data_IF_453074742386
#
_entry.id   IF_453074742386
#
_cell.length_a   1.000
_cell.length_b   1.000
_cell.length_c   1.000
_cell.angle_alpha   90.00
_cell.angle_beta   90.00
_cell.angle_gamma   90.00
#
_symmetry.space_group_name_H-M   'P 1'
#
loop_
_entity.id
_entity.type
_entity.pdbx_description
1 polymer ?
#
# COMPACT_ATOMS: atom_id res chain seq x y z
N UNK A 1 -25.86 21.70 -47.30
CA UNK A 1 -24.63 22.22 -46.48
C UNK A 1 -24.86 21.23 -45.23
N UNK A 2 -24.48 19.56 -44.97
CA UNK A 2 -23.61 19.05 -46.02
C UNK A 2 -22.19 19.72 -44.90
N UNK A 3 -21.26 18.77 -44.58
CA UNK A 3 -21.33 17.31 -44.45
C UNK A 3 -20.48 16.84 -43.37
N UNK A 4 -20.13 15.80 -42.55
CA UNK A 4 -20.17 14.40 -42.99
C UNK A 4 -19.58 13.58 -42.10
N UNK A 5 -19.38 12.03 -41.85
CA UNK A 5 -18.80 10.95 -41.31
C UNK A 5 -18.27 10.49 -39.63
N UNK A 6 -18.74 9.78 -39.34
CA UNK A 6 -18.75 8.81 -38.73
C UNK A 6 -16.94 8.28 -38.91
N UNK A 7 -16.73 7.73 -37.89
CA UNK A 7 -15.97 6.40 -37.37
C UNK A 7 -16.11 5.93 -35.96
N UNK A 8 -16.65 4.53 -36.30
CA UNK A 8 -16.67 3.95 -34.98
C UNK A 8 -15.50 2.76 -35.19
N UNK A 9 -14.67 2.31 -34.48
CA UNK A 9 -13.61 1.43 -34.51
C UNK A 9 -13.63 0.79 -32.76
N UNK A 10 -13.87 -0.74 -32.89
CA UNK A 10 -13.80 -1.80 -32.06
C UNK A 10 -12.91 -2.01 -31.65
N UNK A 11 -13.24 -2.54 -29.69
CA UNK A 11 -12.52 -3.40 -28.96
C UNK A 11 -11.78 -4.29 -30.05
N UNK A 12 -10.81 -5.31 -29.36
CA UNK A 12 -10.02 -6.44 -30.31
C UNK A 12 -9.17 -6.96 -28.82
N UNK A 13 -9.63 -8.09 -28.40
CA UNK A 13 -9.31 -9.52 -27.63
C UNK A 13 -7.93 -9.78 -27.98
N UNK A 14 -7.15 -9.59 -27.96
CA UNK A 14 -5.86 -11.04 -28.49
C UNK A 14 -5.42 -11.87 -27.18
N UNK A 15 -4.96 -12.92 -27.60
CA UNK A 15 -4.21 -14.20 -26.84
C UNK A 15 -3.16 -14.85 -26.87
N UNK A 16 -2.50 -15.62 -26.12
CA UNK A 16 -1.25 -16.23 -27.16
C UNK A 16 0.05 -15.71 -27.26
N UNK A 17 0.86 -16.45 -26.82
CA UNK A 17 1.54 -17.37 -26.01
C UNK A 17 2.81 -18.24 -26.42
N UNK A 18 3.68 -18.75 -25.92
CA UNK A 18 4.56 -19.47 -26.20
C UNK A 18 5.83 -19.06 -25.90
N UNK A 19 6.82 -20.08 -24.80
CA UNK A 19 8.40 -19.94 -25.28
C UNK A 19 8.87 -20.79 -25.72
N UNK A 20 10.51 -19.83 -26.19
CA UNK A 20 11.12 -20.69 -26.38
C UNK A 20 12.84 -20.26 -25.68
N UNK A 21 13.38 -20.76 -25.68
CA UNK A 21 14.71 -21.34 -25.40
C UNK A 21 15.52 -21.05 -26.72
N UNK A 22 16.87 -20.20 -26.26
CA UNK A 22 17.98 -20.33 -27.39
C UNK A 22 19.11 -20.38 -26.23
N UNK A 23 20.02 -21.23 -26.81
CA UNK A 23 21.35 -21.60 -25.97
C UNK A 23 22.65 -21.66 -27.60
N UNK A 24 23.73 -20.67 -27.45
CA UNK A 24 24.90 -21.35 -28.10
C UNK A 24 26.36 -21.29 -26.92
N UNK A 25 26.73 -22.52 -27.49
CA UNK A 25 28.27 -22.08 -26.82
C UNK A 25 29.35 -21.41 -28.01
N UNK A 26 30.47 -21.05 -27.49
CA UNK A 26 31.00 -21.46 -27.05
C UNK A 26 32.13 -22.41 -27.56
N UNK A 27 33.52 -22.12 -26.63
CA UNK A 27 35.27 -22.57 -27.13
C UNK A 27 36.02 -22.49 -25.81
N UNK A 28 36.77 -22.97 -25.68
CA UNK A 28 37.48 -23.47 -24.33
C UNK A 28 39.15 -22.89 -24.09
N UNK A 29 39.46 -23.20 -22.38
CA UNK A 29 40.70 -23.29 -22.26
C UNK A 29 42.08 -22.65 -22.72
N UNK A 30 42.87 -22.89 -22.20
CA UNK A 30 43.85 -22.99 -20.85
C UNK A 30 44.81 -21.73 -20.87
N UNK A 31 45.86 -21.78 -19.39
CA UNK A 31 45.94 -22.91 -18.44
C UNK A 31 47.04 -21.86 -17.47
N UNK A 32 46.32 -21.70 -16.12
CA UNK A 32 47.22 -21.57 -15.11
C UNK A 32 46.75 -21.85 -13.84
N UNK A 33 47.57 -22.45 -12.59
CA UNK A 33 47.41 -22.99 -11.42
C UNK A 33 47.75 -21.86 -10.60
N UNK A 34 46.90 -21.87 -9.55
CA UNK A 34 46.61 -20.74 -8.50
C UNK A 34 45.72 -21.03 -7.15
N UNK A 35 45.75 -21.72 -7.24
CA UNK A 35 45.35 -22.11 -5.61
C UNK A 35 45.16 -21.50 -4.23
N UNK A 36 44.62 -20.64 -3.99
CA UNK A 36 44.11 -19.66 -2.82
C UNK A 36 42.82 -18.87 -3.14
N UNK A 37 42.40 -19.26 -1.84
CA UNK A 37 41.06 -18.69 -1.21
C UNK A 37 39.72 -19.07 -2.37
N UNK A 38 38.95 -20.19 -1.41
CA UNK A 38 37.73 -20.01 -1.27
C UNK A 38 37.22 -18.53 -1.06
N UNK A 39 37.13 -17.51 -2.03
CA UNK A 39 36.87 -15.99 -1.65
C UNK A 39 35.60 -15.92 -1.38
N UNK A 40 35.78 -16.01 0.49
CA UNK A 40 34.35 -16.10 0.35
C UNK A 40 33.75 -15.00 0.23
N UNK A 41 32.35 -14.82 -0.71
CA UNK A 41 31.09 -14.05 -0.31
C UNK A 41 30.44 -14.32 0.95
N UNK A 42 31.38 -13.18 1.90
CA UNK A 42 31.23 -12.64 2.85
C UNK A 42 30.45 -11.53 2.42
N UNK A 43 29.08 -11.76 1.88
CA UNK A 43 27.91 -10.93 2.22
C UNK A 43 28.14 -10.01 3.38
N UNK A 44 28.38 -9.01 2.81
CA UNK A 44 28.67 -7.87 3.41
C UNK A 44 27.70 -6.96 3.90
N UNK A 45 26.54 -8.04 4.90
CA UNK A 45 24.94 -7.75 5.12
C UNK A 45 24.77 -6.67 5.26
N UNK A 46 25.95 -5.95 6.23
CA UNK A 46 25.28 -4.98 7.24
C UNK A 46 26.31 -3.88 6.70
N UNK A 47 27.55 -3.73 6.03
CA UNK A 47 28.86 -2.71 5.53
C UNK A 47 27.84 -1.52 5.09
N UNK A 48 27.04 -0.59 5.74
CA UNK A 48 26.58 0.13 4.98
C UNK A 48 24.90 0.79 5.56
N UNK A 49 24.58 -0.04 6.37
CA UNK A 49 23.23 0.62 6.80
C UNK A 49 23.13 0.19 8.24
N UNK A 50 23.15 1.04 9.24
CA UNK A 50 23.29 1.64 10.96
C UNK A 50 22.21 0.49 11.73
N UNK A 51 22.10 -0.45 11.07
CA UNK A 51 20.65 -1.42 11.58
C UNK A 51 19.37 -0.29 11.37
N UNK A 52 18.56 -1.55 11.45
CA UNK A 52 16.94 -1.56 10.93
C UNK A 52 16.30 -0.26 12.10
N UNK A 53 16.98 -0.62 13.35
CA UNK A 53 16.43 0.42 14.67
C UNK A 53 16.61 1.56 14.63
N UNK A 54 17.82 1.63 14.14
CA UNK A 54 18.58 2.99 13.70
C UNK A 54 17.75 3.92 13.13
N UNK A 55 17.62 3.26 11.90
CA UNK A 55 16.80 3.66 10.75
C UNK A 55 15.02 4.15 11.03
N UNK A 56 14.50 3.15 11.82
CA UNK A 56 13.38 3.32 12.96
C UNK A 56 13.10 4.50 13.89
N UNK A 57 14.15 4.96 14.72
CA UNK A 57 14.62 6.03 15.33
C UNK A 57 15.05 7.53 14.46
N UNK A 58 15.30 7.09 13.57
CA UNK A 58 15.58 8.39 12.61
C UNK A 58 14.35 9.03 11.97
N UNK A 59 13.12 8.01 11.79
CA UNK A 59 12.03 8.18 11.16
C UNK A 59 11.55 8.36 12.21
N UNK A 60 11.36 8.56 13.21
CA UNK A 60 10.25 8.68 14.32
C UNK A 60 10.87 10.03 14.43
N UNK A 61 12.39 10.25 14.40
CA UNK A 61 12.40 11.89 14.74
C UNK A 61 12.03 12.71 13.52
N UNK A 62 11.80 12.21 12.45
CA UNK A 62 11.36 13.00 11.35
C UNK A 62 9.64 12.49 11.33
N UNK A 63 8.90 12.60 12.38
CA UNK A 63 7.42 12.10 13.06
C UNK A 63 7.16 11.28 11.96
N UNK A 64 7.79 10.37 11.62
CA UNK A 64 7.27 9.60 10.03
C UNK A 64 6.44 10.28 8.69
N UNK A 65 7.51 10.91 8.35
CA UNK A 65 6.96 11.56 7.45
C UNK A 65 6.91 10.63 5.85
N UNK A 66 5.70 10.42 5.45
CA UNK A 66 5.94 9.29 4.01
C UNK A 66 6.60 10.14 2.81
N UNK A 67 6.99 11.51 2.77
CA UNK A 67 7.83 11.77 1.56
C UNK A 67 9.44 11.55 1.45
N UNK A 68 10.31 11.51 3.09
CA UNK A 68 11.35 10.96 3.18
C UNK A 68 11.26 9.43 3.41
N UNK A 69 10.40 8.55 3.82
CA UNK A 69 10.03 7.35 3.88
C UNK A 69 10.53 6.90 2.15
N UNK A 70 9.36 7.38 1.13
CA UNK A 70 9.58 7.41 -0.32
C UNK A 70 10.34 7.55 -0.61
N UNK A 71 11.34 8.64 -0.74
CA UNK A 71 12.80 8.53 -0.71
C UNK A 71 13.69 7.49 -0.53
N UNK A 72 13.91 7.48 0.36
CA UNK A 72 14.69 6.67 0.95
C UNK A 72 14.77 4.94 0.20
N UNK A 73 13.00 5.19 0.17
CA UNK A 73 12.79 3.66 -0.66
C UNK A 73 12.77 4.01 -1.73
N UNK A 74 13.23 4.37 -2.14
CA UNK A 74 13.88 4.89 -3.54
C UNK A 74 15.17 5.04 -4.10
N UNK A 75 16.16 5.30 -3.24
CA UNK A 75 17.84 5.31 -2.73
C UNK A 75 18.39 4.05 -3.01
N UNK A 76 17.63 3.26 -2.86
CA UNK A 76 18.53 1.32 -2.77
C UNK A 76 17.63 0.71 -2.60
N UNK A 77 17.98 -1.05 -3.03
CA UNK A 77 16.95 -2.04 -3.35
C UNK A 77 17.01 -2.41 -1.90
N UNK A 78 18.10 -2.07 -0.70
CA UNK A 78 17.90 -2.25 0.56
C UNK A 78 17.34 -1.73 1.38
N UNK A 79 17.29 -0.38 0.73
CA UNK A 79 16.55 -0.12 2.12
C UNK A 79 15.02 0.24 1.24
N UNK A 80 14.43 0.11 0.37
CA UNK A 80 13.66 -0.82 -0.15
C UNK A 80 13.15 -1.78 0.48
N UNK A 81 13.74 -2.72 0.87
CA UNK A 81 13.29 -4.05 1.64
C UNK A 81 13.63 -3.97 2.76
N UNK A 82 13.76 -2.49 3.39
CA UNK A 82 13.54 -2.48 5.08
C UNK A 82 12.60 -1.65 5.75
N UNK A 83 12.05 -0.47 4.06
CA UNK A 83 10.87 -0.15 4.26
C UNK A 83 9.53 -0.99 4.33
N UNK A 84 9.68 -1.79 3.10
CA UNK A 84 8.85 -3.03 3.13
C UNK A 84 8.37 -4.15 4.60
N UNK A 85 9.74 -3.77 4.83
CA UNK A 85 9.11 -4.94 6.05
C UNK A 85 9.35 -4.20 7.43
N UNK A 86 9.33 -2.81 7.84
CA UNK A 86 10.29 -2.50 8.78
C UNK A 86 9.16 -0.88 9.04
N UNK A 87 9.76 0.09 8.01
CA UNK A 87 9.31 1.56 7.91
C UNK A 87 7.88 2.06 8.17
N UNK A 88 7.29 1.23 7.10
CA UNK A 88 5.71 1.07 6.71
C UNK A 88 4.70 0.56 7.86
N UNK A 89 5.21 -0.61 8.48
CA UNK A 89 4.64 -0.77 10.17
C UNK A 89 4.57 -0.30 10.86
N UNK A 90 6.07 0.46 11.21
CA UNK A 90 6.11 1.24 12.57
C UNK A 90 5.47 2.95 11.85
N UNK A 91 5.56 3.32 11.11
CA UNK A 91 4.56 4.21 10.71
C UNK A 91 3.09 4.25 10.68
N UNK A 92 2.37 2.82 10.44
CA UNK A 92 1.33 2.76 10.62
C UNK A 92 0.95 2.57 12.59
N UNK A 93 1.97 1.63 12.82
CA UNK A 93 1.70 1.56 14.47
C UNK A 93 1.68 3.36 14.78
N UNK A 94 2.47 4.15 14.92
CA UNK A 94 2.79 5.32 15.70
C UNK A 94 1.40 6.06 14.41
N UNK A 95 0.76 5.88 13.73
CA UNK A 95 -0.47 6.71 13.07
C UNK A 95 -1.65 6.10 13.87
N UNK A 96 -2.08 5.32 13.98
CA UNK A 96 -3.10 4.39 14.39
C UNK A 96 -2.92 3.42 15.59
N UNK A 97 -2.20 3.31 16.63
CA UNK A 97 -2.04 2.53 17.16
C UNK A 97 -3.24 1.19 17.27
N UNK A 98 -4.37 1.78 18.47
CA UNK A 98 -5.44 1.08 18.62
C UNK A 98 -6.04 0.21 17.10
N UNK A 99 -6.13 0.90 16.24
CA UNK A 99 -6.32 -0.09 15.08
C UNK A 99 -5.29 -0.84 14.38
N UNK A 100 -4.05 -0.59 14.70
CA UNK A 100 -3.08 -1.56 13.98
C UNK A 100 -3.11 -2.70 14.72
N UNK A 101 -3.37 -2.39 16.55
CA UNK A 101 -3.20 -4.01 17.30
C UNK A 101 -4.57 -4.39 16.97
N UNK A 102 -6.29 -3.82 16.67
CA UNK A 102 -6.77 -4.42 16.24
C UNK A 102 -6.90 -5.54 15.34
N UNK A 103 -5.96 -5.36 14.04
CA UNK A 103 -6.05 -5.84 13.07
C UNK A 103 -4.87 -6.91 12.69
N UNK A 104 -3.71 -6.70 13.86
CA UNK A 104 -3.17 -7.72 14.06
C UNK A 104 -3.27 -9.22 15.15
N UNK A 105 -3.94 -8.44 16.32
CA UNK A 105 -4.12 -9.62 17.34
C UNK A 105 -5.41 -10.19 16.70
N UNK A 106 -5.01 -11.42 16.75
CA UNK A 106 -6.80 -12.25 16.25
C UNK A 106 -6.34 -12.77 14.57
N UNK A 107 -5.82 -12.79 14.34
CA UNK A 107 -5.18 -13.17 12.46
C UNK A 107 -4.65 -14.56 12.92
N UNK A 108 -5.60 -15.90 12.99
CA UNK A 108 -4.67 -17.06 13.35
C UNK A 108 -4.41 -17.66 12.03
N UNK A 109 -3.84 -16.84 11.12
CA UNK A 109 -3.36 -17.26 9.69
C UNK A 109 -1.76 -17.22 9.93
N UNK A 110 -0.79 -17.70 11.02
CA UNK A 110 0.44 -18.09 11.38
C UNK A 110 1.41 -16.47 10.71
N UNK A 111 1.08 -15.28 10.44
CA UNK A 111 1.63 -14.40 10.24
C UNK A 111 0.62 -12.80 10.61
N UNK A 112 0.84 -12.01 11.40
CA UNK A 112 0.21 -10.98 11.41
C UNK A 112 0.06 -9.74 10.39
N UNK A 113 -0.10 -10.40 9.17
CA UNK A 113 -0.35 -9.66 7.69
C UNK A 113 -1.17 -8.90 7.76
N UNK A 114 -1.74 -7.69 7.81
CA UNK A 114 -2.80 -6.72 7.21
C UNK A 114 -3.00 -7.22 5.94
N UNK A 115 -4.37 -7.03 5.54
CA UNK A 115 -4.93 -7.56 4.19
C UNK A 115 -4.65 -6.44 2.99
N UNK A 116 -3.31 -6.48 2.00
CA UNK A 116 -2.73 -5.77 1.25
C UNK A 116 -1.54 -5.55 1.62
N UNK A 117 -0.93 -5.67 3.06
CA UNK A 117 0.28 -5.90 3.42
C UNK A 117 0.40 -4.25 4.42
N UNK A 118 1.81 -3.90 5.53
CA UNK A 118 1.81 -2.37 5.86
C UNK A 118 1.92 -1.09 4.24
N UNK A 119 2.52 -1.28 2.76
CA UNK A 119 2.15 -0.26 1.90
C UNK A 119 1.10 0.14 1.87
N UNK A 120 -0.23 -0.84 1.79
CA UNK A 120 -1.50 -1.14 1.55
C UNK A 120 -2.35 -0.25 3.15
N UNK A 121 -2.13 -0.39 3.94
CA UNK A 121 -2.73 0.19 5.58
C UNK A 121 -1.67 1.60 5.25
N UNK A 122 -0.50 1.91 4.53
CA UNK A 122 0.22 3.35 5.33
C UNK A 122 -0.85 4.05 4.10
N UNK A 123 -0.89 3.82 2.27
CA UNK A 123 -1.84 4.42 1.88
C UNK A 123 -3.03 5.15 2.30
N UNK A 124 -3.35 3.53 3.15
CA UNK A 124 -5.10 3.86 3.66
C UNK A 124 -5.36 5.41 4.39
N UNK A 125 -3.75 5.07 5.45
CA UNK A 125 -3.92 5.92 6.27
C UNK A 125 -3.56 7.88 5.89
N UNK A 126 -2.53 7.66 5.10
CA UNK A 126 -2.06 9.04 4.25
C UNK A 126 -2.53 9.57 3.49
N UNK A 127 -3.62 8.89 2.44
CA UNK A 127 -4.00 9.58 0.97
C UNK A 127 -5.45 8.73 0.85
N UNK A 128 -6.14 10.47 0.86
CA UNK A 128 -7.44 9.90 -0.17
C UNK A 128 -7.44 9.98 -1.15
N UNK A 129 -7.97 8.77 -1.66
CA UNK A 129 -7.75 7.98 -3.25
C UNK A 129 -9.00 9.02 -3.95
N UNK A 130 -10.20 9.62 -3.52
CA UNK A 130 -10.83 10.53 -4.14
C UNK A 130 -11.96 9.67 -4.40
N UNK A 131 -12.64 10.07 -5.52
CA UNK A 131 -13.75 9.21 -6.07
C UNK A 131 -14.38 10.08 -7.33
N UNK A 132 -13.66 9.29 -8.18
CA UNK A 132 -13.89 9.81 -10.17
C UNK A 132 -15.52 9.42 -10.68
N UNK A 133 -16.19 9.25 -9.86
CA UNK A 133 -17.69 9.66 -9.96
C UNK A 133 -18.04 10.65 -9.90
N UNK A 134 -17.98 11.59 -8.99
CA UNK A 134 -17.92 12.76 -8.55
C UNK A 134 -16.54 14.07 -8.78
N UNK A 135 -16.04 13.92 -9.93
CA UNK A 135 -15.17 14.79 -9.98
C UNK A 135 -14.01 14.72 -8.93
N UNK A 136 -14.06 14.20 -8.06
CA UNK A 136 -12.93 14.39 -6.26
C UNK A 136 -12.07 13.80 -6.80
N UNK A 137 -10.72 14.52 -6.90
CA UNK A 137 -9.44 14.44 -6.97
C UNK A 137 -8.65 13.87 -5.49
N UNK A 138 -7.79 12.93 -5.42
CA UNK A 138 -7.01 12.24 -4.58
C UNK A 138 -5.94 12.90 -3.93
N UNK A 139 -5.51 13.33 -2.63
CA UNK A 139 -4.97 13.99 -2.11
C UNK A 139 -4.07 13.10 -0.97
N UNK A 140 -2.71 13.78 -0.44
CA UNK A 140 -2.43 13.43 1.09
C UNK A 140 -3.23 13.59 2.09
N UNK A 141 -3.62 12.93 2.74
CA UNK A 141 -4.42 13.74 4.00
C UNK A 141 -3.36 13.67 5.66
N UNK A 142 -3.08 14.97 5.47
CA UNK A 142 -2.07 15.43 6.73
C UNK A 142 -1.97 15.08 8.16
N UNK A 143 -3.47 14.60 8.32
CA UNK A 143 -3.73 13.72 9.64
C UNK A 143 -5.19 13.30 9.19
N UNK A 144 -5.42 12.04 10.08
CA UNK A 144 -6.31 11.09 10.23
C UNK A 144 -6.20 10.42 11.25
N UNK A 145 -7.19 10.17 12.14
CA UNK A 145 -7.38 9.43 12.88
C UNK A 145 -8.33 8.41 13.05
N UNK A 146 -8.62 7.23 12.97
CA UNK A 146 -9.36 6.19 12.72
C UNK A 146 -9.67 5.54 13.80
N UNK A 147 -11.36 5.60 13.57
CA UNK A 147 -11.96 5.84 15.26
C UNK A 147 -13.15 4.46 15.01
N UNK A 148 -13.24 3.83 15.77
CA UNK A 148 -13.96 2.69 16.04
C UNK A 148 -15.40 3.10 16.41
N UNK A 149 -15.67 4.58 16.91
CA UNK A 149 -16.84 5.04 17.68
C UNK A 149 -17.68 5.42 16.42
N UNK A 150 -16.87 5.86 15.13
CA UNK A 150 -17.69 6.55 13.96
C UNK A 150 -17.53 5.29 12.68
N UNK A 151 -16.50 4.82 13.00
CA UNK A 151 -17.12 3.18 12.55
C UNK A 151 -18.10 2.33 12.60
N UNK A 152 -18.67 2.55 14.04
CA UNK A 152 -19.70 2.08 14.42
C UNK A 152 -21.70 2.76 14.19
N UNK A 153 -21.01 4.04 13.68
CA UNK A 153 -22.18 4.70 12.97
C UNK A 153 -22.64 4.48 12.01
N UNK A 154 -21.53 3.93 10.66
CA UNK A 154 -21.37 3.59 9.41
C UNK A 154 -22.17 2.49 9.54
N UNK A 155 -22.05 1.26 10.62
CA UNK A 155 -22.83 0.12 10.73
C UNK A 155 -24.39 0.47 11.02
N UNK A 156 -25.23 -0.66 9.60
CA UNK A 156 -26.61 -1.19 10.12
C UNK A 156 -26.57 -1.41 11.06
N UNK A 157 -27.91 -1.57 11.69
CA UNK A 157 -28.27 -2.41 12.96
C UNK A 157 -27.93 -4.05 12.92
N UNK A 158 -27.83 -4.63 11.92
CA UNK A 158 -27.73 -5.88 11.68
C UNK A 158 -26.29 -6.46 11.38
N UNK A 159 -25.23 -5.12 11.18
CA UNK A 159 -24.22 -5.45 10.56
C UNK A 159 -23.01 -4.79 12.36
N UNK A 160 -23.81 -4.22 13.24
CA UNK A 160 -23.57 -3.82 14.36
C UNK A 160 -22.60 -4.13 15.44
N UNK A 161 -22.41 -5.78 15.20
CA UNK A 161 -20.53 -6.49 15.76
C UNK A 161 -19.61 -7.10 14.84
N UNK A 162 -20.17 -6.28 13.74
CA UNK A 162 -18.34 -6.14 12.41
C UNK A 162 -18.02 -4.96 13.41
N UNK A 163 -16.13 -4.97 13.20
CA UNK A 163 -15.52 -4.13 13.54
C UNK A 163 -15.08 -3.42 12.20
N UNK A 164 -15.61 -2.16 12.18
CA UNK A 164 -15.18 -1.39 10.89
C UNK A 164 -14.27 0.07 11.76
N UNK A 165 -12.97 0.39 11.21
CA UNK A 165 -12.54 1.82 11.76
C UNK A 165 -12.46 2.81 10.39
N UNK A 166 -13.15 4.11 10.80
CA UNK A 166 -13.35 4.96 9.46
C UNK A 166 -12.12 6.13 10.06
N UNK A 167 -11.94 7.15 9.28
CA UNK A 167 -11.60 8.28 9.53
C UNK A 167 -12.33 9.35 9.71
N UNK A 168 -11.57 10.31 10.25
CA UNK A 168 -11.83 11.64 10.30
C UNK A 168 -11.91 11.71 8.58
N UNK A 169 -13.00 12.73 8.24
CA UNK A 169 -13.54 13.25 6.42
C UNK A 169 -12.48 13.66 6.40
N UNK A 170 -12.23 13.97 5.05
CA UNK A 170 -11.76 15.01 4.08
C UNK A 170 -12.59 15.60 3.04
N UNK A 171 -13.23 17.19 3.20
CA UNK A 171 -13.80 17.75 2.25
C UNK A 171 -13.00 17.64 0.87
N UNK A 172 -14.09 18.47 0.08
CA UNK A 172 -13.61 18.11 -0.99
C UNK A 172 -15.19 18.90 -1.87
N UNK A 173 -14.83 20.17 -2.61
CA UNK A 173 -15.94 20.72 -3.36
C UNK A 173 -16.42 19.65 -4.29
N UNK A 174 -17.45 19.82 -4.40
CA UNK A 174 -18.26 18.95 -5.66
C UNK A 174 -17.95 19.75 -6.89
N UNK A 175 -18.18 18.80 -7.91
CA UNK A 175 -17.81 19.14 -9.23
C UNK A 175 -19.11 18.72 -10.59
N UNK A 176 -20.00 20.33 -9.94
CA UNK A 176 -20.94 20.49 -10.94
C UNK A 176 -22.44 20.23 -10.51
N UNK A 177 -22.22 20.74 -8.97
CA UNK A 177 -23.69 21.48 -8.57
C UNK A 177 -22.95 23.31 -8.02
N UNK A 178 -23.89 23.55 -7.93
CA UNK A 178 -23.51 25.19 -6.85
C UNK A 178 -22.50 25.26 -6.30
N UNK A 179 -21.60 26.48 -5.81
CA UNK A 179 -20.42 26.23 -5.02
C UNK A 179 -20.29 25.78 -3.99
N UNK A 180 -21.28 25.42 -2.89
CA UNK A 180 -21.78 25.38 -1.44
C UNK A 180 -22.20 23.72 -1.33
N UNK A 181 -22.03 22.83 -2.17
CA UNK A 181 -22.00 21.39 -2.10
C UNK A 181 -20.54 20.53 -2.01
N UNK A 182 -19.90 21.10 -0.60
CA UNK A 182 -18.91 20.18 0.05
C UNK A 182 -18.71 18.74 0.08
N UNK A 183 -18.12 17.68 -0.46
CA UNK A 183 -18.52 16.02 -0.22
C UNK A 183 -17.22 15.16 0.71
N UNK A 184 -17.71 14.88 1.79
CA UNK A 184 -17.19 14.14 3.02
C UNK A 184 -16.52 12.92 2.50
N UNK A 185 -15.32 12.41 2.23
CA UNK A 185 -14.87 11.45 1.67
C UNK A 185 -14.34 11.03 2.76
N UNK A 186 -14.94 9.70 3.39
CA UNK A 186 -14.75 8.93 4.44
C UNK A 186 -13.54 7.46 3.83
N UNK A 187 -12.22 7.18 4.92
CA UNK A 187 -11.59 5.98 4.35
C UNK A 187 -11.95 4.93 5.87
N UNK A 188 -11.82 3.80 5.56
CA UNK A 188 -12.23 2.69 6.32
C UNK A 188 -11.32 1.86 5.98
N UNK A 189 -11.42 0.77 6.99
CA UNK A 189 -11.06 -0.86 7.06
C UNK A 189 -11.87 -1.63 8.50
N UNK A 190 -11.75 -3.00 7.97
CA UNK A 190 -12.75 -3.69 8.96
C UNK A 190 -11.78 -4.78 9.29
N UNK A 191 -11.46 -5.33 10.68
CA UNK A 191 -10.58 -6.35 11.13
C UNK A 191 -10.71 -7.39 10.26
N UNK A 192 -12.29 -7.64 9.66
CA UNK A 192 -12.34 -9.23 8.86
C UNK A 192 -13.38 -8.96 7.76
N UNK A 193 -13.39 -7.97 7.02
CA UNK A 193 -14.50 -8.19 5.59
C UNK A 193 -15.03 -9.14 5.20
N UNK A 194 -13.43 -10.26 4.54
CA UNK A 194 -14.12 -11.38 3.97
C UNK A 194 -15.22 -11.86 5.60
N UNK A 195 -15.13 -11.86 6.11
CA UNK A 195 -16.20 -12.72 7.38
C UNK A 195 -16.98 -12.06 7.75
N UNK A 196 -17.36 -10.70 7.57
CA UNK A 196 -18.18 -9.39 8.33
C UNK A 196 -20.14 -10.28 7.72
N UNK A 197 -20.64 -9.33 8.12
CA UNK A 197 -22.04 -9.59 8.23
C UNK A 197 -22.45 -8.33 7.16
N UNK A 198 -21.45 -7.31 7.34
CA UNK A 198 -21.43 -6.09 6.70
C UNK A 198 -21.48 -6.83 4.66
N UNK A 199 -20.46 -7.56 4.69
CA UNK A 199 -20.00 -8.26 3.41
C UNK A 199 -21.12 -9.33 2.83
N UNK A 200 -22.00 -9.65 4.31
CA UNK A 200 -23.18 -10.94 3.64
C UNK A 200 -24.28 -9.95 3.76
N UNK A 201 -24.47 -8.66 3.48
CA UNK A 201 -25.25 -7.77 3.30
C UNK A 201 -25.21 -7.35 2.13
N UNK A 202 -24.07 -7.17 1.22
CA UNK A 202 -23.41 -6.77 -0.43
C UNK A 202 -23.47 -7.57 -1.17
N UNK A 203 -23.96 -8.60 -1.19
CA UNK A 203 -24.28 -10.18 -2.27
C UNK A 203 -25.60 -10.64 -1.97
#
# INVERSE_FOLDING_TARGET
>A
MSEGTREMRRLRVGSAGGSKASASGGIADELSSGGRGIGARIRGVNVGILDEQVLALVFRALNWDPQALCSVARVSRRLRAVAERVLWRELCVSRAPRMVSALTTGSSASSGRVGGGWPALAKLLLYCCGAAGAGVRGHFAPVSRFSKTSGRSFLSRRCGGDLLYVSDPCEHAAAGAGDDEDVGAYRGVFRGFMRSRTRACLV
#
